data_IF_560673329870
#
_entry.id   IF_560673329870
#
_cell.length_a   1.000
_cell.length_b   1.000
_cell.length_c   1.000
_cell.angle_alpha   90.00
_cell.angle_beta   90.00
_cell.angle_gamma   90.00
#
_symmetry.space_group_name_H-M   'P 1'
#
loop_
_entity.id
_entity.type
_entity.pdbx_description
1 polymer ?
#
# COMPACT_ATOMS: atom_id res chain seq x y z
N UNK A 1 18.60 22.49 7.35
CA UNK A 1 17.36 22.26 8.25
C UNK A 1 16.27 21.34 7.60
N UNK A 2 16.08 20.72 6.62
CA UNK A 2 14.78 20.18 5.78
C UNK A 2 14.38 19.21 6.00
N UNK A 3 15.22 17.86 5.88
CA UNK A 3 15.67 16.62 5.79
C UNK A 3 14.29 15.52 7.11
N UNK A 4 15.51 16.47 7.76
CA UNK A 4 15.40 15.51 9.49
C UNK A 4 13.64 15.60 10.07
N UNK A 5 13.01 16.70 9.80
CA UNK A 5 11.95 17.15 9.90
C UNK A 5 11.16 16.60 9.10
N UNK A 6 10.92 16.06 7.78
CA UNK A 6 10.25 14.86 6.49
C UNK A 6 10.73 13.18 7.24
N UNK A 7 11.36 12.88 7.74
CA UNK A 7 11.15 11.57 8.42
C UNK A 7 11.17 11.57 9.91
N UNK A 8 11.17 12.05 10.69
CA UNK A 8 11.11 12.63 12.13
C UNK A 8 9.03 12.59 12.00
N UNK A 9 8.42 13.19 10.79
CA UNK A 9 7.64 13.58 10.53
C UNK A 9 6.50 12.22 10.72
N UNK A 10 7.09 11.54 8.80
CA UNK A 10 6.49 10.28 9.13
C UNK A 10 6.73 9.31 9.64
N UNK A 11 8.03 8.99 10.49
CA UNK A 11 7.61 7.87 11.71
C UNK A 11 7.10 8.38 12.70
N UNK A 12 7.32 9.84 13.40
CA UNK A 12 6.03 10.31 14.29
C UNK A 12 4.43 9.55 14.30
N UNK A 13 4.24 9.92 13.02
CA UNK A 13 2.77 9.49 12.49
C UNK A 13 2.70 8.19 12.47
N UNK A 14 3.89 7.38 11.91
CA UNK A 14 3.57 5.19 12.03
C UNK A 14 3.58 5.42 13.44
N UNK A 15 4.19 5.82 14.07
CA UNK A 15 3.81 5.78 15.69
C UNK A 15 2.70 5.60 16.19
N UNK A 16 2.15 7.13 15.78
CA UNK A 16 0.99 7.52 16.32
C UNK A 16 0.09 6.45 15.88
N UNK A 17 0.08 6.08 14.39
CA UNK A 17 -0.92 4.70 13.83
C UNK A 17 -0.72 3.92 14.40
N UNK A 18 0.27 3.43 14.59
CA UNK A 18 0.60 2.32 15.72
C UNK A 18 0.03 2.07 17.14
N UNK A 19 0.31 3.31 17.73
CA UNK A 19 -0.42 3.39 19.56
C UNK A 19 -2.11 3.61 18.94
N UNK A 20 -2.70 4.39 17.70
CA UNK A 20 -3.99 4.44 17.53
C UNK A 20 -4.89 2.82 17.46
N UNK A 21 -4.03 1.96 16.68
CA UNK A 21 -4.24 0.72 16.55
C UNK A 21 -4.21 -0.06 18.01
N UNK A 22 -3.64 -0.24 18.56
CA UNK A 22 -3.02 -0.61 20.06
C UNK A 22 -4.03 -0.14 20.86
N UNK A 23 -4.24 0.88 20.78
CA UNK A 23 -5.64 1.56 21.87
C UNK A 23 -7.02 1.06 21.45
N UNK A 24 -7.11 0.96 20.02
CA UNK A 24 -8.23 0.39 19.51
C UNK A 24 -8.49 -1.16 20.34
N UNK A 25 -7.08 -1.53 19.57
CA UNK A 25 -7.58 -3.14 19.94
C UNK A 25 -7.54 -3.26 21.53
N UNK A 26 -6.91 -2.89 22.48
CA UNK A 26 -7.18 -3.32 23.93
C UNK A 26 -9.03 -2.90 24.50
N UNK A 27 -9.21 -1.49 23.33
CA UNK A 27 -10.26 -0.77 24.08
C UNK A 27 -11.49 -2.26 23.38
N UNK A 28 -11.55 -2.86 22.30
CA UNK A 28 -12.00 -3.86 22.19
C UNK A 28 -12.13 -5.38 23.27
N UNK A 29 -10.98 -5.68 23.99
CA UNK A 29 -10.98 -6.39 24.83
C UNK A 29 -11.45 -5.62 26.26
N UNK A 30 -11.33 -4.42 26.88
CA UNK A 30 -11.94 -3.99 27.72
C UNK A 30 -13.37 -3.92 28.10
N UNK A 31 -14.00 -3.08 26.70
CA UNK A 31 -14.99 -2.78 26.39
C UNK A 31 -16.04 -3.76 25.76
N UNK A 32 -16.55 -4.80 25.98
CA UNK A 32 -17.32 -5.86 25.25
C UNK A 32 -18.29 -5.74 24.37
N UNK A 33 -19.33 -4.48 24.67
CA UNK A 33 -20.27 -3.70 24.74
C UNK A 33 -20.18 -3.96 22.98
N UNK A 34 -20.73 -4.03 22.16
CA UNK A 34 -21.16 -4.42 21.28
C UNK A 34 -21.66 -3.21 20.13
N UNK A 35 -20.75 -2.64 19.07
CA UNK A 35 -20.87 -1.34 18.77
C UNK A 35 -22.24 -2.56 17.59
N UNK A 36 -23.05 -1.48 16.84
CA UNK A 36 -23.87 -2.66 16.03
C UNK A 36 -22.75 -3.27 14.37
N UNK A 37 -23.12 -4.20 14.39
CA UNK A 37 -22.51 -5.15 13.28
C UNK A 37 -21.78 -4.03 12.63
N UNK A 38 -22.96 -3.20 11.39
CA UNK A 38 -22.66 -2.43 10.53
C UNK A 38 -21.32 -1.76 10.98
N UNK A 39 -21.27 -0.83 11.98
CA UNK A 39 -20.32 0.08 12.57
C UNK A 39 -18.92 -0.58 12.73
N UNK A 40 -19.34 -1.58 13.70
CA UNK A 40 -18.31 -2.92 13.45
C UNK A 40 -17.38 -3.23 12.04
N UNK A 41 -17.98 -3.33 11.36
CA UNK A 41 -17.19 -4.17 9.76
C UNK A 41 -16.81 -2.69 9.39
N UNK A 42 -17.80 -1.60 8.86
CA UNK A 42 -17.62 -0.69 8.36
C UNK A 42 -16.48 0.44 9.17
N UNK A 43 -16.90 0.88 10.27
CA UNK A 43 -15.32 1.90 11.47
C UNK A 43 -14.81 0.71 11.24
N UNK A 44 -14.93 -0.16 12.38
CA UNK A 44 -13.46 -0.64 13.00
C UNK A 44 -12.57 -1.74 11.92
N UNK A 45 -13.10 -2.27 10.86
CA UNK A 45 -12.56 -3.44 9.80
C UNK A 45 -11.68 -2.55 9.17
N UNK A 46 -12.26 -1.45 8.51
CA UNK A 46 -11.73 -0.59 7.94
C UNK A 46 -10.69 0.59 8.18
N UNK A 47 -10.89 1.30 9.30
CA UNK A 47 -10.09 1.18 10.14
C UNK A 47 -8.87 1.23 10.50
N UNK A 48 -8.87 -0.30 10.90
CA UNK A 48 -7.78 -1.37 11.40
C UNK A 48 -7.18 -1.40 9.83
N UNK A 49 -7.64 -1.78 8.97
CA UNK A 49 -7.40 -1.83 7.38
C UNK A 49 -5.93 -0.71 7.41
N UNK A 50 -6.93 0.29 7.61
CA UNK A 50 -6.66 1.87 7.04
C UNK A 50 -4.83 2.41 8.10
N UNK A 51 -5.16 2.05 9.24
CA UNK A 51 -3.85 1.99 10.50
C UNK A 51 -2.48 1.32 10.05
N UNK A 52 -2.74 0.18 9.47
CA UNK A 52 -2.11 -1.24 9.27
C UNK A 52 -1.20 -0.26 8.40
N UNK A 53 -2.05 -0.11 7.34
CA UNK A 53 -1.55 0.49 5.72
C UNK A 53 -0.56 1.41 5.61
N UNK A 54 -1.17 2.85 6.97
CA UNK A 54 -0.94 3.89 6.88
C UNK A 54 0.71 4.37 7.64
N UNK A 55 0.54 2.90 8.44
CA UNK A 55 2.05 2.90 9.18
C UNK A 55 3.25 2.29 8.06
N UNK A 56 2.59 1.08 6.87
CA UNK A 56 3.16 0.88 5.99
C UNK A 56 3.87 1.84 5.06
N UNK A 57 2.84 2.58 4.68
CA UNK A 57 3.12 3.60 3.74
C UNK A 57 3.53 4.38 4.23
N UNK A 58 3.55 5.20 5.49
CA UNK A 58 4.44 6.16 5.92
C UNK A 58 5.70 5.86 6.41
N UNK A 59 6.20 4.62 6.73
CA UNK A 59 7.43 3.95 6.84
C UNK A 59 8.01 4.03 5.44
N UNK A 60 7.38 3.35 4.28
CA UNK A 60 8.02 2.88 3.21
C UNK A 60 8.56 4.55 2.35
N UNK A 61 8.11 5.89 3.02
CA UNK A 61 8.39 6.92 2.41
C UNK A 61 9.75 7.66 2.46
N UNK A 62 10.10 6.55 4.18
CA UNK A 62 11.40 7.14 4.80
C UNK A 62 12.56 5.57 4.73
N UNK A 63 11.92 4.45 5.07
CA UNK A 63 12.65 3.52 5.26
C UNK A 63 12.64 2.59 3.75
N UNK A 64 13.96 2.59 2.84
CA UNK A 64 13.92 1.64 1.40
C UNK A 64 13.01 0.07 1.81
N UNK A 65 11.78 0.30 2.29
CA UNK A 65 10.97 -1.21 2.32
C UNK A 65 11.72 -1.87 1.08
N UNK A 66 11.60 -1.03 0.00
CA UNK A 66 11.64 -1.95 -1.46
C UNK A 66 12.53 -2.51 -1.36
N UNK A 67 13.97 -2.71 -0.77
CA UNK A 67 15.03 -3.70 -0.59
C UNK A 67 14.92 -5.00 -0.08
N UNK A 68 14.06 -4.81 1.06
CA UNK A 68 13.32 -6.40 1.72
C UNK A 68 13.28 -7.13 1.11
N UNK A 69 12.42 -7.71 0.12
CA UNK A 69 12.61 -8.54 -0.51
C UNK A 69 13.73 -9.19 -1.60
N UNK A 70 14.47 -8.24 -1.87
CA UNK A 70 15.63 -8.48 -3.05
C UNK A 70 14.98 -8.10 -4.57
N UNK A 71 16.10 -8.36 -5.68
CA UNK A 71 15.47 -8.21 -6.70
C UNK A 71 14.74 -9.11 -7.48
N UNK A 72 14.69 -10.74 -6.86
CA UNK A 72 13.99 -11.24 -7.87
C UNK A 72 12.46 -11.30 -7.53
N UNK A 73 12.11 -11.11 -6.47
CA UNK A 73 11.00 -10.84 -6.32
C UNK A 73 10.22 -9.57 -7.08
N UNK A 74 10.76 -8.66 -7.59
CA UNK A 74 10.68 -7.57 -8.34
C UNK A 74 10.76 -8.38 -9.75
N UNK A 75 11.42 -8.94 -10.64
CA UNK A 75 11.60 -9.00 -11.43
C UNK A 75 10.99 -10.81 -11.86
N UNK A 76 11.30 -11.44 -10.98
CA UNK A 76 10.13 -12.70 -11.35
C UNK A 76 8.71 -13.07 -11.58
N UNK A 77 8.05 -12.32 -12.14
CA UNK A 77 7.02 -11.54 -12.28
C UNK A 77 6.13 -12.26 -13.78
N UNK A 78 5.57 -13.44 -13.34
CA UNK A 78 4.88 -13.70 -14.52
C UNK A 78 3.88 -12.79 -14.57
N UNK A 79 4.33 -11.98 -15.90
CA UNK A 79 3.35 -11.29 -16.28
C UNK A 79 1.63 -11.53 -17.42
N UNK A 80 1.69 -13.02 -17.03
CA UNK A 80 0.09 -13.54 -18.39
C UNK A 80 -0.54 -13.87 -16.76
N UNK A 81 0.11 -14.21 -15.33
CA UNK A 81 -0.74 -14.13 -13.87
C UNK A 81 -0.80 -13.41 -13.14
N UNK A 82 -0.27 -12.21 -13.42
CA UNK A 82 -0.50 -10.61 -12.87
C UNK A 82 -2.04 -10.00 -13.87
N UNK A 83 -1.43 -10.04 -14.97
CA UNK A 83 -2.48 -9.78 -16.15
C UNK A 83 -3.91 -10.43 -16.33
N UNK A 84 -3.80 -11.87 -15.60
CA UNK A 84 -5.07 -12.49 -15.57
C UNK A 84 -5.92 -12.08 -14.08
N UNK A 85 -5.38 -11.91 -13.72
CA UNK A 85 -5.71 -11.23 -11.36
C UNK A 85 -6.20 -9.94 -11.64
N UNK A 86 -5.46 -9.33 -12.59
CA UNK A 86 -5.85 -7.72 -12.84
C UNK A 86 -7.11 -7.45 -13.62
N UNK A 87 -7.76 -8.49 -14.74
CA UNK A 87 -8.64 -8.41 -15.10
C UNK A 87 -9.77 -9.28 -14.77
N UNK A 88 -9.44 -10.64 -13.86
CA UNK A 88 -10.95 -10.98 -13.25
C UNK A 88 -11.29 -10.15 -11.89
N UNK A 89 -10.11 -9.38 -11.57
CA UNK A 89 -10.58 -8.79 -10.02
C UNK A 89 -11.14 -7.32 -10.43
N UNK A 90 -11.01 -6.93 -12.03
CA UNK A 90 -11.76 -5.62 -12.28
C UNK A 90 -10.83 -4.55 -11.26
N UNK A 91 -9.63 -4.90 -11.75
CA UNK A 91 -8.67 -3.66 -10.62
C UNK A 91 -8.60 -2.42 -11.64
N UNK A 92 -8.90 -2.61 -13.06
CA UNK A 92 -9.13 -1.43 -13.74
C UNK A 92 -10.64 -0.32 -13.00
N UNK A 93 -11.20 -0.86 -12.07
CA UNK A 93 -11.69 0.06 -11.54
C UNK A 93 -11.09 1.13 -10.64
N UNK A 94 -10.17 0.26 -9.30
CA UNK A 94 -9.43 0.96 -8.49
C UNK A 94 -8.59 2.13 -9.63
N UNK A 95 -8.04 1.56 -10.29
CA UNK A 95 -7.09 2.24 -11.18
C UNK A 95 -7.53 3.79 -11.78
N UNK A 96 -8.77 3.65 -12.43
CA UNK A 96 -9.62 5.01 -12.85
C UNK A 96 -10.00 5.80 -11.96
N UNK A 97 -10.15 4.84 -10.86
CA UNK A 97 -10.76 5.62 -9.31
C UNK A 97 -9.68 6.41 -8.71
N UNK A 98 -8.45 5.87 -8.62
CA UNK A 98 -7.46 6.77 -8.23
C UNK A 98 -6.63 7.81 -9.44
N UNK A 99 -6.89 7.50 -10.57
CA UNK A 99 -6.59 8.51 -11.87
C UNK A 99 -7.68 9.69 -11.59
N UNK A 100 -9.20 9.22 -11.32
CA UNK A 100 -10.10 10.88 -11.21
C UNK A 100 -9.86 11.18 -9.56
N UNK A 101 -9.04 10.66 -8.95
CA UNK A 101 -9.33 11.65 -6.91
C UNK A 101 -7.80 12.20 -7.24
N UNK A 102 -6.56 11.62 -7.80
CA UNK A 102 -5.23 12.26 -7.60
C UNK A 102 -4.71 12.85 -8.66
N UNK A 103 -5.14 12.61 -10.66
CA UNK A 103 -4.89 12.62 -11.58
C UNK A 103 -5.58 13.26 -12.31
N UNK A 104 -6.74 13.78 -11.71
CA UNK A 104 -7.88 14.64 -12.67
C UNK A 104 -7.22 16.45 -12.90
N UNK A 105 -6.39 16.91 -12.60
CA UNK A 105 -5.64 18.00 -12.74
C UNK A 105 -4.81 17.53 -13.50
N UNK A 106 -4.27 18.66 -14.55
CA UNK A 106 -2.83 18.60 -15.78
C UNK A 106 -1.53 18.66 -15.31
N UNK A 107 -1.33 19.42 -13.93
CA UNK A 107 0.15 19.71 -13.60
C UNK A 107 1.07 18.04 -12.94
N UNK A 108 -0.27 17.33 -12.23
CA UNK A 108 -0.11 16.07 -11.39
C UNK A 108 0.30 14.67 -12.53
N UNK A 109 -0.81 15.42 -13.67
CA UNK A 109 -0.28 13.98 -14.96
C UNK A 109 1.18 14.27 -15.55
N UNK A 110 1.17 15.73 -15.56
CA UNK A 110 2.56 16.25 -16.61
C UNK A 110 3.46 15.16 -15.79
N UNK A 111 3.72 15.69 -14.35
CA UNK A 111 4.95 15.40 -12.95
C UNK A 111 4.97 14.15 -13.32
N UNK A 112 3.72 13.24 -13.32
CA UNK A 112 3.88 11.80 -13.20
C UNK A 112 4.14 10.99 -14.87
N UNK A 113 3.65 11.55 -15.83
CA UNK A 113 3.61 11.09 -17.03
C UNK A 113 4.13 11.61 -18.16
N UNK A 114 5.23 12.33 -17.87
CA UNK A 114 6.18 13.65 -18.73
C UNK A 114 6.83 12.59 -19.58
N UNK A 115 7.01 11.85 -20.19
CA UNK A 115 7.41 10.85 -21.34
C UNK A 115 9.00 10.56 -21.22
N UNK A 116 9.57 11.24 -20.12
CA UNK A 116 11.24 10.86 -20.32
C UNK A 116 11.27 9.59 -19.37
N UNK A 117 12.79 8.84 -20.40
CA UNK A 117 13.00 7.76 -19.95
C UNK A 117 13.79 8.07 -18.37
N UNK A 118 13.87 8.51 -17.55
CA UNK A 118 14.18 9.29 -16.05
C UNK A 118 13.30 9.14 -15.07
N UNK A 119 11.91 9.53 -15.89
CA UNK A 119 10.82 9.79 -15.34
C UNK A 119 9.95 8.19 -15.20
N UNK A 120 9.92 7.52 -16.34
CA UNK A 120 9.38 6.29 -16.25
C UNK A 120 10.12 5.44 -15.21
N UNK A 121 11.98 5.40 -15.49
CA UNK A 121 12.57 4.99 -14.21
C UNK A 121 12.47 4.99 -12.89
N UNK A 122 11.95 6.42 -12.77
CA UNK A 122 11.33 6.97 -11.39
C UNK A 122 10.06 6.30 -11.25
N UNK A 123 9.59 6.02 -12.11
CA UNK A 123 8.45 5.43 -12.07
C UNK A 123 8.02 4.21 -11.52
N UNK A 124 9.02 3.17 -12.18
CA UNK A 124 9.30 1.57 -11.72
C UNK A 124 9.80 1.75 -10.44
N UNK A 125 10.65 2.34 -9.58
CA UNK A 125 10.85 2.35 -8.43
C UNK A 125 10.36 3.09 -7.30
N UNK A 126 9.25 3.62 -7.91
CA UNK A 126 8.13 4.02 -6.90
C UNK A 126 6.94 3.05 -6.81
N UNK A 127 6.78 1.96 -8.31
CA UNK A 127 6.19 1.33 -8.19
C UNK A 127 6.43 -0.16 -7.29
N UNK A 128 7.56 -0.05 -7.23
CA UNK A 128 8.41 -1.11 -6.15
C UNK A 128 7.89 -0.55 -4.81
N UNK A 129 8.12 0.34 -4.27
CA UNK A 129 7.86 0.88 -2.48
C UNK A 129 6.52 1.17 -2.69
N UNK A 130 5.75 1.37 -3.42
CA UNK A 130 4.19 1.30 -3.25
C UNK A 130 3.51 -0.24 -3.40
N UNK A 131 4.52 -1.04 -4.05
CA UNK A 131 4.20 -2.50 -3.69
C UNK A 131 4.44 -3.48 -2.28
N UNK A 132 5.48 -2.74 -2.01
CA UNK A 132 5.94 -3.55 -1.18
C UNK A 132 5.22 -3.20 0.46
N UNK A 133 5.04 -1.79 0.50
CA UNK A 133 3.91 -1.05 1.52
C UNK A 133 2.71 -2.08 1.57
N UNK A 134 2.35 -2.15 0.70
CA UNK A 134 0.89 -2.51 0.63
C UNK A 134 0.91 -3.83 0.86
N UNK A 135 2.41 -4.91 0.26
CA UNK A 135 2.59 -6.35 0.73
C UNK A 135 2.83 -6.39 1.96
N UNK A 136 3.43 -5.77 3.18
CA UNK A 136 3.59 -5.71 4.31
C UNK A 136 2.29 -5.31 5.11
N UNK A 137 1.46 -4.63 5.32
CA UNK A 137 0.38 -4.15 5.36
C UNK A 137 -0.56 -5.27 4.88
N UNK A 138 -0.76 -5.85 4.11
CA UNK A 138 -1.37 -7.34 3.50
C UNK A 138 -1.46 -8.10 4.59
N UNK A 139 0.08 -8.25 4.66
CA UNK A 139 0.19 -9.71 5.71
C UNK A 139 0.51 -9.29 6.96
N UNK A 140 0.36 -7.71 7.51
CA UNK A 140 0.56 -7.61 8.72
C UNK A 140 -1.16 -7.76 8.97
N UNK A 141 -2.34 -7.38 8.41
CA UNK A 141 -3.48 -7.40 8.25
C UNK A 141 -4.25 -8.96 8.72
N UNK A 142 -3.63 -9.87 7.44
CA UNK A 142 -4.06 -11.72 7.88
C UNK A 142 -3.57 -11.63 9.46
N UNK A 143 -2.57 -11.16 9.95
CA UNK A 143 -2.28 -11.74 10.91
C UNK A 143 -2.93 -11.09 12.03
N UNK A 144 -3.72 -10.18 12.07
CA UNK A 144 -4.90 -9.56 12.87
C UNK A 144 -6.43 -10.58 12.69
N UNK A 145 -6.35 -11.43 11.59
CA UNK A 145 -7.73 -11.93 11.65
C UNK A 145 -7.92 -12.37 12.46
N UNK A 146 -6.95 -14.05 12.88
CA UNK A 146 -7.49 -14.42 14.29
C UNK A 146 -7.14 -14.10 15.31
N UNK A 147 -6.20 -12.88 15.15
CA UNK A 147 -7.20 -12.22 16.52
C UNK A 147 -8.21 -11.69 16.87
N UNK A 148 -9.20 -11.16 16.20
CA UNK A 148 -10.54 -10.59 16.17
C UNK A 148 -11.20 -12.38 16.11
N UNK A 149 -11.02 -13.00 15.17
CA UNK A 149 -11.77 -14.54 15.64
C UNK A 149 -11.96 -15.19 16.88
N UNK A 150 -10.53 -15.12 17.62
CA UNK A 150 -10.16 -15.51 18.68
C UNK A 150 -11.03 -14.57 20.10
N UNK A 151 -10.96 -13.32 19.56
CA UNK A 151 -12.54 -12.50 20.39
C UNK A 151 -13.83 -12.57 20.19
N UNK A 152 -14.30 -13.23 19.42
CA UNK A 152 -15.49 -13.95 18.74
C UNK A 152 -16.28 -12.68 17.53
N UNK A 153 -15.15 -11.84 17.54
CA UNK A 153 -15.45 -10.58 16.44
C UNK A 153 -15.55 -10.70 15.02
N UNK A 154 -16.71 -11.60 14.72
CA UNK A 154 -16.67 -11.97 13.27
C UNK A 154 -16.84 -10.53 12.43
N UNK A 155 -18.04 -10.08 12.85
CA UNK A 155 -17.69 -8.58 11.95
C UNK A 155 -16.38 -7.59 11.82
N UNK A 156 -15.54 -7.87 12.89
CA UNK A 156 -14.46 -7.02 12.64
C UNK A 156 -13.73 -7.67 11.61
N UNK A 157 -13.48 -9.10 12.22
CA UNK A 157 -12.31 -9.83 11.09
C UNK A 157 -13.02 -9.94 9.68
N UNK A 158 -14.47 -10.10 9.31
CA UNK A 158 -15.39 -9.43 7.83
C UNK A 158 -14.84 -8.66 7.34
N UNK A 159 -14.45 -7.19 8.25
CA UNK A 159 -14.74 -5.99 7.74
C UNK A 159 -13.32 -5.65 7.24
N UNK A 160 -12.32 -6.37 8.26
CA UNK A 160 -10.69 -6.02 8.06
C UNK A 160 -10.48 -6.83 7.00
N UNK A 161 -11.11 -8.08 6.77
CA UNK A 161 -10.75 -9.33 5.27
C UNK A 161 -11.24 -8.32 4.22
N UNK A 162 -12.04 -8.02 3.47
CA UNK A 162 -12.90 -7.22 2.78
C UNK A 162 -11.96 -5.84 2.61
N UNK A 163 -11.53 -4.64 3.50
CA UNK A 163 -10.98 -3.88 3.37
C UNK A 163 -9.43 -4.05 3.58
N UNK A 164 -8.91 -5.24 3.74
CA UNK A 164 -7.61 -6.24 3.39
C UNK A 164 -7.28 -6.15 1.59
N UNK A 165 -8.43 -6.68 1.12
CA UNK A 165 -8.93 -7.38 -0.46
C UNK A 165 -8.86 -5.92 -1.04
N UNK A 166 -9.43 -5.16 -0.41
CA UNK A 166 -9.57 -3.50 -1.56
C UNK A 166 -8.46 -2.61 -1.70
N UNK A 167 -8.13 -2.48 0.29
CA UNK A 167 -6.85 -1.37 0.61
C UNK A 167 -5.55 -1.83 0.51
N UNK A 168 -4.96 -3.18 0.17
CA UNK A 168 -4.12 -3.61 0.23
C UNK A 168 -3.94 -4.89 -1.09
N UNK A 169 -4.37 -5.97 -1.56
CA UNK A 169 -4.29 -6.91 -2.44
C UNK A 169 -4.93 -6.00 -3.95
N UNK A 170 -5.22 -5.62 -4.00
CA UNK A 170 -5.98 -4.77 -5.39
C UNK A 170 -4.55 -3.74 -5.05
N UNK A 171 -4.33 -3.24 -4.57
CA UNK A 171 -2.90 -2.12 -5.02
C UNK A 171 -1.48 -3.12 -5.39
N UNK A 172 -1.40 -4.10 -4.61
CA UNK A 172 -0.61 -4.98 -4.98
C UNK A 172 -0.70 -5.52 -6.55
N UNK A 173 -1.76 -6.19 -7.06
CA UNK A 173 -1.91 -6.58 -8.36
C UNK A 173 -1.63 -5.44 -8.93
N UNK A 174 -2.58 -4.03 -8.67
CA UNK A 174 -2.15 -3.05 -9.58
C UNK A 174 -0.17 -2.11 -10.08
N UNK A 175 -0.25 -2.66 -8.88
CA UNK A 175 1.32 -2.06 -8.72
C UNK A 175 2.40 -2.89 -9.63
N UNK A 176 2.16 -4.49 -9.33
CA UNK A 176 2.57 -5.83 -10.63
C UNK A 176 2.43 -5.25 -11.92
N UNK A 177 1.22 -4.46 -12.13
CA UNK A 177 0.78 -4.74 -13.33
C UNK A 177 0.85 -3.80 -14.13
N UNK A 178 1.55 -2.32 -13.09
CA UNK A 178 2.14 -1.57 -13.97
C UNK A 178 3.94 -1.82 -14.13
N UNK A 179 4.55 -2.23 -13.09
CA UNK A 179 5.96 -2.43 -13.58
C UNK A 179 5.84 -3.39 -14.86
N UNK A 180 5.22 -4.12 -14.91
CA UNK A 180 4.57 -5.64 -16.10
C UNK A 180 4.85 -4.79 -17.30
N UNK A 181 4.07 -3.45 -17.47
CA UNK A 181 3.78 -2.42 -18.47
C UNK A 181 5.20 -1.35 -18.91
N UNK A 182 5.94 -1.72 -17.69
CA UNK A 182 7.18 -0.61 -17.64
C UNK A 182 8.42 -1.35 -17.98
N UNK A 183 8.56 -2.78 -17.87
CA UNK A 183 9.50 -3.72 -18.28
C UNK A 183 9.32 -3.68 -19.39
N UNK A 184 8.19 -4.26 -20.00
CA UNK A 184 7.92 -4.44 -21.71
C UNK A 184 8.28 -3.46 -22.59
N UNK A 185 8.72 -1.92 -21.71
CA UNK A 185 8.79 -0.70 -22.54
C UNK A 185 10.71 -0.58 -22.64
N UNK A 186 11.26 -2.10 -22.44
CA UNK A 186 13.01 -2.11 -22.00
C UNK A 186 13.35 -1.29 -20.62
N UNK A 187 12.69 -0.89 -19.43
CA UNK A 187 13.28 -0.32 -18.32
C UNK A 187 13.74 -1.59 -17.68
N UNK A 188 14.87 -1.73 -17.19
CA UNK A 188 15.01 -2.58 -16.18
C UNK A 188 15.17 -2.01 -14.45
N UNK A 189 14.82 -2.49 -13.86
CA UNK A 189 14.92 -2.42 -12.32
C UNK A 189 15.93 -2.32 -11.66
N UNK A 190 16.95 -1.74 -12.17
CA UNK A 190 18.48 -1.33 -11.56
C UNK A 190 18.79 -0.01 -12.85
N UNK A 191 19.35 0.58 -12.12
CA UNK A 191 19.57 1.65 -13.27
C UNK A 191 21.37 1.15 -13.09
N UNK A 192 22.39 0.90 -13.57
CA UNK A 192 23.74 1.27 -13.88
C UNK A 192 23.75 2.41 -13.25
N UNK A 193 23.77 2.75 -11.87
CA UNK A 193 24.71 3.83 -11.71
C UNK A 193 23.81 5.32 -11.88
N UNK A 194 22.65 5.23 -11.68
CA UNK A 194 21.61 6.64 -11.95
C UNK A 194 21.96 7.46 -10.35
N UNK A 195 22.80 8.26 -10.38
CA UNK A 195 22.66 8.98 -9.21
C UNK A 195 21.60 9.93 -8.37
N UNK A 196 20.91 8.99 -7.44
CA UNK A 196 19.64 9.90 -7.02
C UNK A 196 19.94 11.74 -6.67
N UNK A 197 19.01 11.68 -8.03
CA UNK A 197 19.31 13.53 -7.70
C UNK A 197 18.35 14.20 -6.88
N UNK A 198 18.66 14.53 -6.14
CA UNK A 198 17.71 14.87 -4.46
C UNK A 198 16.92 16.16 -4.80
N UNK A 199 15.60 15.94 -5.30
CA UNK A 199 14.69 17.18 -5.65
C UNK A 199 13.23 16.53 -5.50
N UNK A 200 12.80 16.46 -3.61
CA UNK A 200 10.89 16.56 -3.81
C UNK A 200 11.29 17.27 -1.90
#
# INVERSE_FOLDING_TARGET
MKKLGKSAFYLGTSGLLLLTLWSTLKGLQEHPGQPSVAAAFWLGGFACTTAVAGVFGMLGLVVPLHKLPGPRFYNCLEANLVSRLYRALHVEWLRRFLCWIHYHKPQPRQAFYGGGRARLALLLHNTQGAEICHVLAFVAQLLLLPYFLHLGRYDLAAGAAVGNLFGNFYPIVLQRQHRSRLLRLGLMTQPRTAQLHPSL
#
